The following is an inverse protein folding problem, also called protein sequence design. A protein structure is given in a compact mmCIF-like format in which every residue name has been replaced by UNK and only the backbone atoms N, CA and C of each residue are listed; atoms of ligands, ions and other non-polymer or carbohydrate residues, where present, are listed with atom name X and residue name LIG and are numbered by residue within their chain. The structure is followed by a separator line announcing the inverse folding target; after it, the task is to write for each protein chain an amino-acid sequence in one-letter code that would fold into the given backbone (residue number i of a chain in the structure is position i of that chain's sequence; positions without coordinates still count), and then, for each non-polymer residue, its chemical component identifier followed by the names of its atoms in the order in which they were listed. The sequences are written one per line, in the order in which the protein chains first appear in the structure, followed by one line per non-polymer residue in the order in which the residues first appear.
data_IF_941142617396
#
_entry.id   IF_941142617396
#
_cell.length_a   1.000
_cell.length_b   1.000
_cell.length_c   1.000
_cell.angle_alpha   90.00
_cell.angle_beta   90.00
_cell.angle_gamma   90.00
#
_symmetry.space_group_name_H-M   'P 1'
#
loop_
_entity.id
_entity.type
_entity.pdbx_description
1 polymer ?
#
# COMPACT_ATOMS: atom_id res chain seq x y z
N UNK A 1 -38.44 -27.50 17.02
CA UNK A 1 -37.06 -27.46 16.30
C UNK A 1 -35.64 -28.07 16.49
N UNK A 2 -35.18 -29.34 16.17
CA UNK A 2 -34.39 -30.13 16.65
C UNK A 2 -33.16 -29.36 16.42
N UNK A 3 -32.05 -29.73 17.86
CA UNK A 3 -30.58 -29.03 17.62
C UNK A 3 -29.92 -29.34 16.45
N UNK A 4 -29.75 -30.60 16.08
CA UNK A 4 -28.75 -30.93 14.81
C UNK A 4 -29.46 -30.31 13.90
N UNK A 5 -30.62 -29.76 13.53
CA UNK A 5 -30.75 -29.34 12.50
C UNK A 5 -30.33 -27.60 12.13
N UNK A 6 -30.68 -27.09 13.48
CA UNK A 6 -29.72 -25.94 13.70
C UNK A 6 -28.37 -25.64 13.12
N UNK A 7 -27.50 -26.65 13.81
CA UNK A 7 -26.23 -26.75 13.98
C UNK A 7 -25.65 -27.38 11.68
N UNK A 8 -25.94 -28.12 11.20
CA UNK A 8 -26.42 -28.28 10.03
C UNK A 8 -26.87 -27.30 9.31
N UNK A 9 -27.72 -26.63 9.40
CA UNK A 9 -27.89 -25.13 8.57
C UNK A 9 -26.58 -24.13 8.81
N UNK A 10 -26.51 -23.88 10.23
CA UNK A 10 -25.40 -23.22 10.26
C UNK A 10 -23.90 -23.49 9.67
N UNK A 11 -23.87 -24.88 9.78
CA UNK A 11 -22.37 -25.30 8.65
C UNK A 11 -22.63 -25.10 7.47
N UNK A 12 -23.63 -25.27 7.00
CA UNK A 12 -24.12 -24.89 5.54
C UNK A 12 -23.79 -23.33 5.14
N UNK A 13 -24.32 -22.56 5.87
CA UNK A 13 -24.47 -20.92 5.86
C UNK A 13 -22.72 -20.85 5.73
N UNK A 14 -22.07 -21.55 6.77
CA UNK A 14 -20.48 -20.95 6.76
C UNK A 14 -19.40 -21.59 5.73
N UNK A 15 -20.11 -23.00 5.15
CA UNK A 15 -19.69 -23.24 3.84
C UNK A 15 -19.94 -22.30 2.78
N UNK A 16 -21.27 -21.41 2.39
CA UNK A 16 -21.08 -21.04 1.33
C UNK A 16 -20.44 -19.80 1.79
N UNK A 17 -20.26 -18.98 2.92
CA UNK A 17 -19.62 -18.02 2.64
C UNK A 17 -18.11 -18.38 2.64
N UNK A 18 -17.36 -19.16 2.55
CA UNK A 18 -16.14 -19.54 2.57
C UNK A 18 -16.02 -19.90 1.41
N UNK A 19 -17.03 -20.40 0.34
CA UNK A 19 -16.99 -20.39 -1.47
C UNK A 19 -16.31 -19.27 -2.15
N UNK A 20 -16.83 -18.21 -1.43
CA UNK A 20 -16.43 -17.32 -2.51
C UNK A 20 -14.83 -16.39 -2.31
N UNK A 21 -14.04 -16.93 -2.35
CA UNK A 21 -12.14 -16.31 -2.34
C UNK A 21 -11.74 -16.82 -3.73
N UNK A 22 -11.77 -15.59 -4.74
CA UNK A 22 -11.28 -15.80 -6.49
C UNK A 22 -9.51 -16.00 -5.61
N UNK A 23 -9.14 -17.14 -5.92
CA UNK A 23 -7.80 -17.12 -6.01
C UNK A 23 -7.05 -16.04 -6.68
N UNK A 24 -6.24 -15.35 -5.87
CA UNK A 24 -5.10 -14.55 -5.85
C UNK A 24 -4.24 -15.37 -6.78
N UNK A 25 -3.33 -15.88 -8.07
CA UNK A 25 -2.31 -16.53 -8.23
C UNK A 25 -1.32 -15.87 -7.98
N UNK A 26 -0.72 -14.50 -8.30
CA UNK A 26 0.18 -13.85 -7.34
C UNK A 26 -0.28 -12.81 -6.73
N UNK A 27 0.80 -12.56 -5.26
CA UNK A 27 0.74 -11.28 -4.02
C UNK A 27 0.69 -10.18 -5.05
N UNK A 28 2.24 -10.48 -5.53
CA UNK A 28 2.57 -9.00 -6.14
C UNK A 28 2.90 -9.45 -7.63
N UNK A 29 2.63 -8.71 -8.48
CA UNK A 29 2.82 -8.69 -9.42
C UNK A 29 4.33 -9.00 -10.53
N UNK A 30 5.04 -9.54 -10.85
CA UNK A 30 6.69 -9.48 -11.39
C UNK A 30 7.15 -8.33 -11.93
N UNK A 31 6.26 -7.67 -12.42
CA UNK A 31 7.13 -6.00 -12.62
C UNK A 31 7.00 -5.42 -11.65
N UNK A 32 6.43 -5.62 -10.32
CA UNK A 32 6.10 -4.72 -9.68
C UNK A 32 7.09 -5.21 -8.53
N UNK A 33 7.63 -5.99 -8.52
CA UNK A 33 9.07 -6.61 -7.47
C UNK A 33 9.89 -6.06 -7.80
N UNK A 34 10.98 -5.45 -8.94
CA UNK A 34 11.60 -4.96 -9.22
C UNK A 34 11.54 -3.05 -8.44
N UNK A 35 9.94 -3.10 -7.70
CA UNK A 35 9.84 -1.38 -7.53
C UNK A 35 11.01 -0.52 -6.67
N UNK A 36 11.79 -1.54 -5.89
CA UNK A 36 13.23 -0.68 -5.25
C UNK A 36 13.88 -0.32 -5.47
N UNK A 37 14.31 -0.94 -7.24
CA UNK A 37 15.05 -0.56 -8.15
C UNK A 37 15.02 0.38 -8.87
N UNK A 38 14.07 -0.35 -9.69
CA UNK A 38 13.36 0.23 -10.80
C UNK A 38 11.94 1.39 -10.71
N UNK A 39 11.78 1.71 -9.73
CA UNK A 39 10.14 2.59 -9.08
C UNK A 39 10.70 3.65 -9.38
N UNK A 40 9.99 4.49 -9.65
CA UNK A 40 9.88 6.04 -9.84
C UNK A 40 10.14 6.67 -8.52
N UNK A 41 9.74 6.37 -8.07
CA UNK A 41 9.98 7.14 -6.69
C UNK A 41 11.46 7.05 -6.04
N UNK A 42 12.25 5.57 -5.76
CA UNK A 42 13.59 5.07 -5.92
C UNK A 42 14.55 5.93 -6.61
N UNK A 43 14.49 6.02 -7.84
CA UNK A 43 15.10 6.55 -8.79
C UNK A 43 14.68 7.76 -9.17
N UNK A 44 13.98 8.95 -9.20
CA UNK A 44 13.50 10.44 -9.10
C UNK A 44 13.47 10.87 -8.03
N UNK A 45 13.03 10.63 -6.83
CA UNK A 45 12.68 11.41 -5.54
C UNK A 45 14.34 11.87 -4.91
N UNK A 46 15.31 11.18 -4.88
CA UNK A 46 16.34 11.98 -4.86
C UNK A 46 16.78 13.64 -5.44
N UNK A 47 16.56 12.87 -6.85
CA UNK A 47 17.25 13.83 -7.76
C UNK A 47 16.42 14.67 -7.80
N UNK A 48 14.91 14.88 -7.42
CA UNK A 48 14.02 16.00 -7.40
C UNK A 48 14.01 17.06 -6.24
N UNK A 49 14.76 16.19 -4.98
CA UNK A 49 14.93 16.88 -3.80
C UNK A 49 15.95 17.80 -4.17
N UNK A 50 16.87 17.48 -4.53
CA UNK A 50 18.27 18.33 -5.03
C UNK A 50 17.96 19.64 -5.71
N UNK A 51 16.74 20.16 -6.94
CA UNK A 51 16.08 20.93 -7.15
C UNK A 51 14.79 20.90 -7.15
N UNK A 52 14.65 21.97 -5.81
CA UNK A 52 14.14 22.65 -5.20
C UNK A 52 12.62 23.09 -6.32
N UNK A 53 13.16 23.87 -7.39
CA UNK A 53 11.81 24.18 -8.58
C UNK A 53 11.92 22.82 -9.46
N UNK A 54 12.06 22.29 -9.35
CA UNK A 54 11.71 20.82 -10.40
C UNK A 54 10.96 19.76 -9.14
N UNK A 55 11.23 19.85 -7.44
CA UNK A 55 10.29 19.06 -7.06
C UNK A 55 8.54 20.10 -6.64
N UNK A 56 8.77 20.84 -6.71
CA UNK A 56 7.93 21.91 -6.92
C UNK A 56 6.85 21.92 -7.57
N UNK A 57 7.47 21.82 -8.84
CA UNK A 57 6.62 22.03 -10.35
C UNK A 57 6.05 20.16 -9.89
N UNK A 58 6.54 19.37 -9.62
CA UNK A 58 6.05 17.81 -9.69
C UNK A 58 5.03 17.55 -8.60
N UNK A 59 5.70 17.70 -7.24
CA UNK A 59 4.64 17.36 -6.18
C UNK A 59 3.51 18.57 -5.64
N UNK A 60 3.94 19.69 -6.60
CA UNK A 60 3.22 20.94 -6.05
C UNK A 60 3.27 21.56 -4.77
N UNK A 61 4.04 20.93 -4.07
CA UNK A 61 4.37 21.87 -2.71
C UNK A 61 5.97 21.86 -2.52
N UNK A 62 7.11 22.33 -1.47
CA UNK A 62 7.92 22.68 -0.99
C UNK A 62 8.52 21.26 -0.72
N UNK A 63 10.17 21.15 -0.76
CA UNK A 63 10.44 19.85 0.15
C UNK A 63 9.92 20.38 1.55
N UNK A 64 9.98 21.51 2.24
CA UNK A 64 9.94 21.55 3.49
C UNK A 64 8.56 21.37 4.04
N UNK A 65 7.60 21.88 2.81
CA UNK A 65 6.56 21.48 3.38
C UNK A 65 5.92 20.01 3.45
N UNK A 66 6.75 19.47 2.60
CA UNK A 66 6.52 17.68 1.92
C UNK A 66 6.81 16.97 3.38
N UNK A 67 7.92 17.51 4.18
CA UNK A 67 8.54 16.63 5.01
C UNK A 67 8.03 17.21 6.20
N UNK A 68 6.98 18.54 6.19
CA UNK A 68 6.44 18.44 7.44
C UNK A 68 4.91 18.01 7.42
N UNK A 69 4.58 17.48 6.33
CA UNK A 69 2.82 17.11 5.79
C UNK A 69 3.61 15.36 6.22
N UNK A 70 4.34 15.22 5.57
CA UNK A 70 5.11 13.71 6.36
C UNK A 70 5.18 13.40 7.62
N UNK A 71 5.48 14.35 8.51
CA UNK A 71 5.89 13.87 10.01
C UNK A 71 4.18 13.96 10.77
N UNK A 72 3.37 14.66 10.31
CA UNK A 72 1.85 14.26 10.86
C UNK A 72 1.54 13.53 9.90
N UNK A 73 1.75 13.24 8.86
CA UNK A 73 0.60 11.72 8.73
C UNK A 73 1.21 10.42 8.94
N UNK A 74 3.00 10.51 8.61
CA UNK A 74 3.54 9.15 8.72
C UNK A 74 2.83 8.21 9.60
N UNK A 75 2.46 8.26 11.18
CA UNK A 75 2.07 7.28 11.71
C UNK A 75 1.06 6.72 11.44
N UNK A 76 -0.26 7.76 10.48
CA UNK A 76 -1.37 6.93 10.44
C UNK A 76 -1.36 6.34 8.36
N UNK A 77 -0.76 6.88 7.70
CA UNK A 77 -0.26 6.01 6.72
C UNK A 77 1.11 5.04 6.65
N UNK A 78 1.47 4.51 8.01
CA UNK A 78 2.63 3.76 7.62
C UNK A 78 1.77 2.35 7.88
N UNK A 79 2.45 1.15 6.71
CA UNK A 79 2.07 -0.11 7.23
C UNK A 79 3.12 -0.80 7.56
N UNK A 80 2.36 -2.23 8.24
CA UNK A 80 3.62 -3.17 8.56
C UNK A 80 4.22 -3.86 7.46
N UNK A 81 5.41 -4.05 8.04
CA UNK A 81 5.91 -5.09 6.58
C UNK A 81 5.62 -6.52 7.08
N UNK A 82 5.59 -7.30 6.08
CA UNK A 82 5.07 -8.51 6.27
C UNK A 82 6.85 -9.59 5.67
N UNK A 83 6.22 -11.17 6.11
CA UNK A 83 7.37 -12.18 5.77
C UNK A 83 7.06 -12.32 4.08
N UNK A 84 5.92 -12.13 3.56
CA UNK A 84 5.83 -11.75 1.84
C UNK A 84 6.10 -10.81 1.15
N UNK A 85 6.12 -9.48 1.76
CA UNK A 85 6.37 -8.30 1.18
C UNK A 85 6.37 -7.03 2.36
N UNK A 86 7.65 -6.50 1.67
CA UNK A 86 7.98 -5.42 2.16
C UNK A 86 6.62 -4.36 1.75
N UNK A 87 6.23 -3.21 2.81
CA UNK A 87 5.46 -2.24 2.79
C UNK A 87 5.68 -0.84 1.77
N UNK A 88 5.01 -0.40 1.34
CA UNK A 88 5.13 1.07 0.67
C UNK A 88 5.47 2.15 1.93
N UNK A 89 6.69 2.61 1.75
CA UNK A 89 7.31 3.73 2.93
C UNK A 89 5.90 5.27 2.95
N UNK A 90 6.18 5.38 3.74
CA UNK A 90 5.21 6.67 4.36
C UNK A 90 5.05 7.88 3.09
N UNK A 91 6.91 8.04 2.72
CA UNK A 91 7.12 9.03 1.58
C UNK A 91 6.96 9.15 0.79
N UNK A 92 7.13 7.73 0.20
CA UNK A 92 6.62 6.79 -1.33
C UNK A 92 5.20 6.63 -1.69
N UNK A 93 4.37 6.94 -0.36
CA UNK A 93 2.79 6.95 -0.63
C UNK A 93 2.47 8.16 -0.70
N UNK A 94 3.19 8.87 0.03
CA UNK A 94 2.86 10.58 0.06
C UNK A 94 3.38 11.05 -1.35
N UNK A 95 4.33 10.73 -1.97
CA UNK A 95 4.76 11.12 -3.44
C UNK A 95 4.00 10.30 -4.16
N UNK A 96 3.41 9.48 -4.29
CA UNK A 96 2.47 8.80 -4.88
C UNK A 96 0.95 9.43 -5.21
N UNK A 97 0.95 10.12 -3.89
CA UNK A 97 -0.66 10.44 -4.08
C UNK A 97 -0.31 11.65 -4.29
N UNK A 98 0.51 12.95 -4.37
CA UNK A 98 1.03 14.34 -4.73
C UNK A 98 1.38 14.51 -6.28
N UNK A 99 1.94 13.14 -6.93
CA UNK A 99 1.91 13.20 -7.99
C UNK A 99 0.87 13.56 -8.83
#
# INVERSE_FOLDING_TARGET
MDPPMITALAALILIELLKNKVKRNVLVQPVLSNRLTLGIFHSMFSAHRDNPHKFFSYYRMSVNSFNELLSIISQRIKKQDTNMRRSITPAERLAVTLR
#
